data_IF_151871467949
#
_entry.id   IF_151871467949
#
_cell.length_a   1.000
_cell.length_b   1.000
_cell.length_c   1.000
_cell.angle_alpha   90.00
_cell.angle_beta   90.00
_cell.angle_gamma   90.00
#
_symmetry.space_group_name_H-M   'P 1'
#
loop_
_entity.id
_entity.type
_entity.pdbx_description
1 polymer ?
#
# COMPACT_ATOMS: atom_id res chain seq x y z
N UNK A 1 -9.31 -3.04 -7.82
CA UNK A 1 -10.08 -2.63 -9.22
C UNK A 1 -9.02 -2.78 -10.19
N UNK A 2 -7.81 -2.88 -10.27
CA UNK A 2 -6.90 -3.04 -11.73
C UNK A 2 -7.01 -4.45 -12.28
N UNK A 3 -7.43 -6.07 -11.36
CA UNK A 3 -7.45 -6.83 -11.85
C UNK A 3 -8.37 -7.18 -12.51
N UNK A 4 -9.72 -6.83 -12.44
CA UNK A 4 -10.95 -6.61 -13.15
C UNK A 4 -10.94 -5.25 -14.99
N UNK A 5 -10.16 -4.14 -14.14
CA UNK A 5 -9.85 -3.72 -15.31
C UNK A 5 -9.17 -4.58 -16.65
N UNK A 6 -7.90 -5.19 -16.25
CA UNK A 6 -7.24 -5.81 -16.94
C UNK A 6 -7.64 -7.20 -17.55
N UNK A 7 -8.70 -7.70 -17.19
CA UNK A 7 -9.37 -9.07 -17.14
C UNK A 7 -8.86 -10.34 -16.96
N UNK A 8 -8.07 -10.03 -15.84
CA UNK A 8 -7.33 -11.27 -15.02
C UNK A 8 -8.59 -11.69 -13.81
N UNK A 9 -8.66 -12.72 -14.12
CA UNK A 9 -9.52 -13.82 -13.15
C UNK A 9 -8.57 -13.56 -11.75
N UNK A 10 -9.89 -13.67 -10.58
CA UNK A 10 -9.29 -13.73 -9.44
C UNK A 10 -8.37 -15.29 -9.29
N UNK A 11 -7.45 -15.03 -9.12
CA UNK A 11 -6.28 -16.71 -8.85
C UNK A 11 -5.91 -16.62 -7.45
N UNK A 12 -5.31 -18.02 -6.92
CA UNK A 12 -4.46 -17.78 -5.64
C UNK A 12 -3.36 -16.98 -5.76
N UNK A 13 -2.76 -16.83 -6.63
CA UNK A 13 -1.90 -15.79 -6.66
C UNK A 13 -1.87 -14.11 -6.72
N UNK A 14 -3.47 -13.95 -6.70
CA UNK A 14 -4.11 -12.71 -6.83
C UNK A 14 -4.27 -12.95 -5.33
N UNK A 15 -4.83 -13.70 -4.79
CA UNK A 15 -5.08 -13.72 -3.62
C UNK A 15 -4.24 -13.60 -2.63
N UNK A 16 -2.93 -14.00 -2.74
CA UNK A 16 -1.49 -13.62 -2.12
C UNK A 16 -1.59 -12.01 -2.02
N UNK A 17 -1.41 -12.20 -3.62
CA UNK A 17 -1.51 -10.33 -3.34
C UNK A 17 -2.06 -9.45 -2.80
N UNK A 18 -3.41 -9.78 -2.50
CA UNK A 18 -4.33 -8.98 -1.68
C UNK A 18 -3.98 -8.66 -0.28
N UNK A 19 -3.31 -10.14 0.30
CA UNK A 19 -2.80 -10.21 1.72
C UNK A 19 -2.05 -9.16 2.47
N UNK A 20 -0.71 -9.18 1.16
CA UNK A 20 0.55 -8.54 0.98
C UNK A 20 -0.11 -7.19 0.60
N UNK A 21 -0.76 -6.78 0.44
CA UNK A 21 -1.50 -5.56 -0.08
C UNK A 21 -2.19 -4.68 1.13
N UNK A 22 -3.09 -5.56 2.14
CA UNK A 22 -3.39 -5.32 3.54
C UNK A 22 -2.60 -5.35 4.49
N UNK A 23 -1.10 -6.01 4.44
CA UNK A 23 -0.17 -6.12 5.84
C UNK A 23 0.42 -4.54 5.43
N UNK A 24 0.61 -4.16 3.66
CA UNK A 24 1.26 -2.77 3.45
C UNK A 24 0.26 -1.45 4.32
N UNK A 25 -1.25 -1.98 3.85
CA UNK A 25 -2.16 -0.68 4.17
C UNK A 25 -1.88 -0.62 5.80
N UNK A 26 -2.32 -1.58 6.60
CA UNK A 26 -2.38 -2.05 7.69
C UNK A 26 -1.02 -1.09 8.77
N UNK A 27 0.05 -1.54 7.94
CA UNK A 27 1.52 -1.42 8.61
C UNK A 27 1.35 0.43 8.51
N UNK A 28 0.75 1.28 7.15
CA UNK A 28 1.05 2.34 6.95
C UNK A 28 -0.04 2.96 8.11
N UNK A 29 -1.22 2.23 8.06
CA UNK A 29 -2.10 3.02 8.99
C UNK A 29 -2.09 2.75 10.30
N UNK A 30 -1.15 2.04 10.63
CA UNK A 30 -0.75 1.84 12.02
C UNK A 30 0.53 2.85 12.30
N UNK A 31 1.42 2.96 11.85
CA UNK A 31 2.06 3.89 12.31
C UNK A 31 1.32 5.43 12.15
N UNK A 32 0.88 5.78 10.95
CA UNK A 32 -0.16 7.38 11.46
C UNK A 32 -0.77 7.31 12.64
N UNK A 33 -1.57 6.59 13.54
CA UNK A 33 -2.46 6.72 14.01
C UNK A 33 -1.61 6.56 15.51
N UNK A 34 -0.09 5.77 15.32
CA UNK A 34 0.93 6.35 16.28
C UNK A 34 1.28 7.70 16.46
N UNK A 35 1.82 8.11 15.56
CA UNK A 35 1.71 9.44 15.09
C UNK A 35 0.82 10.31 15.89
N UNK A 36 -0.36 10.12 15.61
CA UNK A 36 -1.46 11.10 16.50
C UNK A 36 -1.02 11.02 17.73
N UNK A 37 -1.08 9.89 18.49
CA UNK A 37 -0.74 9.41 19.65
C UNK A 37 0.50 10.16 20.32
N UNK A 38 1.76 10.01 19.56
CA UNK A 38 2.46 10.82 20.15
C UNK A 38 2.51 12.45 20.03
N UNK A 39 1.81 13.36 19.30
CA UNK A 39 1.26 14.17 19.61
C UNK A 39 0.47 14.54 20.08
N UNK A 40 -1.00 13.71 20.69
CA UNK A 40 -1.91 14.25 21.70
C UNK A 40 -0.80 13.59 23.04
N UNK A 41 -0.16 13.17 23.44
CA UNK A 41 1.04 12.90 24.15
C UNK A 41 1.55 13.90 24.62
N UNK A 42 2.43 14.72 23.30
CA UNK A 42 3.03 16.05 23.27
C UNK A 42 2.32 17.24 23.95
N UNK A 43 0.86 17.21 24.15
CA UNK A 43 0.03 18.12 24.69
C UNK A 43 -1.15 18.95 23.34
N UNK A 44 -0.97 18.11 22.17
CA UNK A 44 -1.55 18.74 20.84
C UNK A 44 -2.83 18.39 21.26
N UNK A 45 -3.45 19.16 22.07
CA UNK A 45 -5.29 18.89 22.53
C UNK A 45 -6.08 19.05 21.55
N UNK A 46 -5.57 20.18 20.42
CA UNK A 46 -6.70 20.05 19.09
C UNK A 46 -6.60 19.10 18.08
N UNK A 47 -7.80 18.63 17.98
CA UNK A 47 -7.67 17.32 17.11
C UNK A 47 -7.52 17.67 15.73
N UNK A 48 -8.19 18.82 15.31
CA UNK A 48 -8.01 19.14 13.67
C UNK A 48 -6.60 19.56 13.43
N UNK A 49 -5.86 20.29 14.27
CA UNK A 49 -4.53 20.67 14.04
C UNK A 49 -3.58 19.37 14.40
N UNK A 50 -3.51 18.57 14.98
CA UNK A 50 -3.62 16.95 15.20
C UNK A 50 -3.84 16.24 13.77
N UNK A 51 -4.74 16.06 13.25
CA UNK A 51 -4.58 15.47 12.22
C UNK A 51 -4.02 15.70 10.76
N UNK A 52 -3.67 16.74 10.77
CA UNK A 52 -3.26 18.11 9.42
C UNK A 52 -2.02 18.00 10.18
N UNK A 53 -1.09 18.40 11.10
CA UNK A 53 0.29 17.96 11.29
C UNK A 53 0.83 16.43 11.13
N UNK A 54 0.07 15.28 11.71
CA UNK A 54 0.66 14.17 11.98
C UNK A 54 0.38 13.39 10.22
N UNK A 55 -0.75 13.91 9.47
CA UNK A 55 -0.09 13.47 8.76
C UNK A 55 0.27 14.19 7.46
N UNK A 56 0.50 15.22 7.45
CA UNK A 56 1.71 15.82 7.21
C UNK A 56 3.36 15.51 7.22
N UNK A 57 3.64 15.01 8.79
CA UNK A 57 5.02 14.03 8.86
C UNK A 57 4.61 12.97 8.60
N UNK A 58 3.92 12.39 8.11
CA UNK A 58 3.63 10.96 7.78
C UNK A 58 3.40 10.92 5.88
N UNK A 59 3.20 11.88 5.32
CA UNK A 59 2.99 11.57 3.83
C UNK A 59 4.48 11.47 3.29
N UNK A 60 5.72 12.24 3.65
CA UNK A 60 6.74 12.21 2.94
C UNK A 60 6.91 10.06 2.90
N UNK A 61 7.07 9.55 4.01
CA UNK A 61 7.11 8.55 4.29
C UNK A 61 6.36 7.52 3.60
N UNK A 62 4.77 7.28 3.97
CA UNK A 62 3.86 7.07 2.90
C UNK A 62 4.10 6.38 1.30
N UNK A 63 4.55 8.32 0.51
CA UNK A 63 4.39 8.05 -0.66
C UNK A 63 6.15 7.55 -1.12
N UNK A 64 7.23 7.60 -0.28
CA UNK A 64 8.22 6.68 -0.86
C UNK A 64 7.97 5.16 -0.56
N UNK A 65 7.26 4.85 0.77
CA UNK A 65 7.12 3.02 0.91
C UNK A 65 6.08 2.60 -0.60
N UNK A 66 4.67 3.30 -0.84
CA UNK A 66 4.38 2.97 -1.81
C UNK A 66 4.94 3.33 -3.21
N UNK A 67 5.43 4.15 -3.22
CA UNK A 67 6.24 4.29 -4.62
C UNK A 67 7.46 3.22 -4.51
N UNK A 68 8.00 2.50 -3.68
CA UNK A 68 8.88 1.63 -3.92
C UNK A 68 8.88 0.04 -4.02
N UNK A 69 7.21 0.20 -3.44
CA UNK A 69 6.62 -0.96 -3.71
C UNK A 69 5.73 -0.94 -5.57
N UNK A 70 5.29 -0.15 -5.39
CA UNK A 70 5.18 0.40 -6.95
C UNK A 70 6.19 -0.35 -7.85
N UNK A 71 7.40 0.71 -8.22
CA UNK A 71 8.73 0.55 -8.77
C UNK A 71 8.81 -0.87 -8.28
N UNK A 72 9.28 -1.37 -7.77
CA UNK A 72 9.18 -2.86 -7.27
C UNK A 72 8.47 -4.08 -8.07
N UNK A 73 7.37 -3.77 -7.97
CA UNK A 73 6.32 -4.66 -8.83
C UNK A 73 6.14 -4.83 -10.16
N UNK A 74 6.28 -3.35 -10.57
CA UNK A 74 5.79 -3.16 -11.82
C UNK A 74 6.61 -3.73 -13.02
N UNK A 75 7.77 -4.25 -12.78
CA UNK A 75 8.10 -4.92 -14.34
C UNK A 75 7.73 -6.39 -14.10
N UNK A 76 7.31 -7.32 -12.75
CA UNK A 76 6.25 -8.15 -12.28
C UNK A 76 4.87 -8.18 -13.06
N UNK A 77 4.40 -7.21 -12.68
CA UNK A 77 2.85 -6.50 -13.60
C UNK A 77 2.79 -6.56 -14.71
N UNK A 78 3.85 -6.15 -15.48
CA UNK A 78 3.72 -6.41 -17.12
C UNK A 78 4.70 -7.55 -18.16
N UNK A 79 5.55 -7.85 -17.53
CA UNK A 79 6.21 -9.29 -17.76
C UNK A 79 5.58 -10.37 -18.32
N UNK A 80 5.84 -10.95 -19.78
CA UNK A 80 5.37 -11.53 -20.96
C UNK A 80 6.12 -13.37 -20.88
N UNK A 81 7.12 -13.33 -19.66
CA UNK A 81 8.40 -14.07 -20.24
C UNK A 81 7.64 -15.96 -19.43
N UNK A 82 8.06 -16.52 -19.36
CA UNK A 82 7.75 -18.03 -19.00
C UNK A 82 7.36 -17.99 -17.72
N UNK A 83 5.98 -18.50 -16.63
CA UNK A 83 6.18 -18.37 -15.17
C UNK A 83 5.26 -16.70 -15.08
N UNK A 84 5.07 -16.14 -16.12
CA UNK A 84 4.49 -14.46 -15.80
C UNK A 84 3.11 -15.12 -15.39
N UNK A 85 2.05 -16.01 -15.67
CA UNK A 85 1.39 -16.46 -15.36
C UNK A 85 0.46 -16.53 -14.25
N UNK A 86 1.68 -17.02 -12.81
CA UNK A 86 1.49 -16.80 -11.56
C UNK A 86 1.64 -15.32 -11.15
N UNK A 87 2.72 -14.75 -11.23
CA UNK A 87 3.61 -13.23 -10.81
C UNK A 87 2.50 -12.35 -10.85
N UNK A 88 1.90 -11.90 -12.62
CA UNK A 88 1.65 -10.73 -13.44
C UNK A 88 0.07 -10.70 -12.18
N UNK A 89 -0.84 -11.79 -11.56
CA UNK A 89 -2.10 -11.73 -10.73
C UNK A 89 -1.80 -10.98 -9.38
N UNK A 90 -0.97 -11.36 -9.30
CA UNK A 90 -0.14 -10.96 -7.71
C UNK A 90 0.45 -9.38 -7.85
N UNK A 91 1.49 -9.45 -8.67
CA UNK A 91 1.84 -8.11 -9.20
C UNK A 91 0.98 -7.13 -9.23
N UNK A 92 0.04 -7.38 -9.98
CA UNK A 92 -1.58 -6.34 -10.76
C UNK A 92 -2.14 -6.09 -8.94
N UNK A 93 -2.39 -6.50 -8.28
CA UNK A 93 -3.01 -6.55 -6.73
C UNK A 93 -2.10 -5.45 -6.52
N UNK A 94 -0.82 -5.76 -6.20
CA UNK A 94 0.08 -5.25 -5.18
C UNK A 94 0.06 -3.54 -5.38
N UNK A 95 0.27 -3.51 -7.16
CA UNK A 95 0.79 -1.96 -7.72
C UNK A 95 -0.56 -1.13 -7.38
N UNK A 96 -1.79 -1.69 -7.60
CA UNK A 96 -2.84 -1.38 -8.36
C UNK A 96 -4.15 -1.09 -7.10
N UNK A 97 -3.64 -1.40 -5.77
CA UNK A 97 -4.31 -1.55 -4.41
C UNK A 97 -3.09 0.05 -3.45
#
# INVERSE_FOLDING_TARGET
FLLALRGMPFSISAGVGFIALFGIAVLNGIVLIEEFKELQIHGMRNRYARIIRGTQYRMRPVLLTASAAALGFLPMAISTSAGAEVQRPLATVVVGG
#
